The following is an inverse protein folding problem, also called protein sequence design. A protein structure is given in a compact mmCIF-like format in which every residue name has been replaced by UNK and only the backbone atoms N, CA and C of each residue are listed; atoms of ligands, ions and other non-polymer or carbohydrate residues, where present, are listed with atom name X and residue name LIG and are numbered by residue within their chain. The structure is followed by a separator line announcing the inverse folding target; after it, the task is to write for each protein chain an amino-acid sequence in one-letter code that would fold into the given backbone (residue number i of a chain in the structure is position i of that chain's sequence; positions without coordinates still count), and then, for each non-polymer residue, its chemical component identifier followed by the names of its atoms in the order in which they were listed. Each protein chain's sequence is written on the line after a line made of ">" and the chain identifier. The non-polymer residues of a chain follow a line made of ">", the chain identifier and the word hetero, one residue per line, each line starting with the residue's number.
data_IF_277054186171
#
_entry.id   IF_277054186171
#
_cell.length_a   1.000
_cell.length_b   1.000
_cell.length_c   1.000
_cell.angle_alpha   90.00
_cell.angle_beta   90.00
_cell.angle_gamma   90.00
#
_symmetry.space_group_name_H-M   'P 1'
#
loop_
_entity.id
_entity.type
_entity.pdbx_description
1 polymer ?
#
# COMPACT_ATOMS: atom_id res chain seq x y z
N UNK A 1 -19.90 -12.89 0.54
CA UNK A 1 -19.37 -12.87 -1.30
C UNK A 1 -17.96 -12.48 -1.04
N UNK A 2 -17.42 -13.28 -1.27
CA UNK A 2 -15.48 -13.30 -1.22
C UNK A 2 -15.65 -12.04 -1.36
N UNK A 3 -14.46 -11.02 -0.55
CA UNK A 3 -14.02 -9.60 -0.93
C UNK A 3 -12.32 -9.98 -0.25
N UNK A 4 -11.38 -9.18 -1.23
CA UNK A 4 -10.23 -9.10 -0.71
C UNK A 4 -9.82 -7.08 -0.82
N UNK A 5 -8.31 -7.19 -0.05
CA UNK A 5 -8.15 -5.66 0.18
C UNK A 5 -7.01 -5.80 -1.07
N UNK A 6 -6.65 -4.35 -1.67
CA UNK A 6 -5.57 -4.10 -1.96
C UNK A 6 -5.00 -3.02 -0.78
N UNK A 7 -3.78 -2.94 -0.76
CA UNK A 7 -3.06 -1.92 -0.01
C UNK A 7 -1.93 -1.55 -0.37
N UNK A 8 -1.47 -0.45 -0.47
CA UNK A 8 -0.24 0.66 -0.85
C UNK A 8 -0.25 1.60 0.38
N UNK A 9 1.65 1.59 0.29
CA UNK A 9 1.84 2.55 1.51
C UNK A 9 3.02 3.47 1.29
N UNK A 10 3.07 4.42 1.89
CA UNK A 10 3.83 5.66 1.65
C UNK A 10 4.70 5.61 3.08
N UNK A 11 6.18 5.47 2.74
CA UNK A 11 6.82 5.33 3.96
C UNK A 11 8.34 6.30 3.81
N UNK A 12 8.54 6.39 4.78
CA UNK A 12 10.08 7.60 5.00
C UNK A 12 11.03 7.12 4.11
N UNK A 13 11.33 7.88 3.06
CA UNK A 13 12.36 7.98 2.56
C UNK A 13 13.30 9.33 1.88
N UNK A 14 14.44 9.14 1.19
CA UNK A 14 15.90 9.98 0.97
C UNK A 14 15.95 9.54 -0.47
N UNK A 15 16.90 10.56 -1.09
CA UNK A 15 17.72 10.67 -2.34
C UNK A 15 18.37 9.37 -2.57
N UNK A 16 18.28 8.72 -3.23
CA UNK A 16 19.02 7.34 -3.29
C UNK A 16 18.80 5.98 -2.53
N UNK A 17 17.54 6.43 -1.38
CA UNK A 17 17.60 5.30 -0.73
C UNK A 17 16.73 4.21 -1.26
N UNK A 18 16.11 4.09 -2.13
CA UNK A 18 15.47 2.73 -3.00
C UNK A 18 16.57 2.41 -3.67
N UNK A 19 17.15 2.78 -4.58
CA UNK A 19 18.79 2.01 -5.11
C UNK A 19 19.66 1.05 -4.17
N UNK A 20 19.72 1.89 -2.74
CA UNK A 20 20.59 1.11 -1.75
C UNK A 20 19.77 0.72 -1.05
N UNK A 21 18.85 0.02 -1.14
CA UNK A 21 17.88 -0.90 -0.20
C UNK A 21 17.76 -0.07 1.45
N UNK A 22 17.23 1.12 1.31
CA UNK A 22 17.46 1.89 2.50
C UNK A 22 18.17 1.17 3.88
N UNK A 23 19.90 0.84 3.30
CA UNK A 23 20.66 0.52 4.37
C UNK A 23 21.43 1.25 4.72
N UNK A 24 21.52 2.61 4.57
CA UNK A 24 22.09 3.27 5.55
C UNK A 24 21.68 3.93 6.73
N UNK A 25 22.68 4.19 7.37
CA UNK A 25 22.12 4.25 9.02
C UNK A 25 21.74 5.31 9.01
N UNK A 26 20.44 4.93 9.61
CA UNK A 26 19.32 6.13 10.28
C UNK A 26 18.15 5.59 9.21
N UNK A 27 18.44 5.40 8.17
CA UNK A 27 17.40 5.05 7.13
C UNK A 27 16.15 3.75 7.06
N UNK A 28 15.13 4.76 8.04
CA UNK A 28 14.16 3.33 8.22
C UNK A 28 12.65 3.65 7.22
N UNK A 29 12.24 2.24 6.93
CA UNK A 29 11.16 2.86 5.96
C UNK A 29 10.14 2.66 7.06
N UNK A 30 9.70 3.94 8.08
CA UNK A 30 8.50 3.94 8.53
C UNK A 30 7.58 4.31 7.75
N UNK A 31 6.09 3.57 7.62
CA UNK A 31 5.03 3.96 7.51
C UNK A 31 4.71 5.12 7.82
N UNK A 32 4.24 6.07 6.74
CA UNK A 32 3.52 7.65 6.49
C UNK A 32 2.20 7.50 6.52
N UNK A 33 1.46 6.83 5.30
CA UNK A 33 0.24 6.75 5.02
C UNK A 33 0.26 5.24 4.61
N UNK A 34 -1.20 4.57 5.33
CA UNK A 34 -1.86 3.74 4.64
C UNK A 34 -2.84 3.83 4.08
N UNK A 35 -2.99 3.49 2.18
CA UNK A 35 -4.13 3.23 1.71
C UNK A 35 -4.37 2.22 1.28
N UNK A 36 -5.92 1.56 1.72
CA UNK A 36 -6.44 0.36 1.66
C UNK A 36 -8.05 0.19 0.30
N UNK A 37 -8.09 -0.48 -0.01
CA UNK A 37 -9.59 -1.02 -0.78
C UNK A 37 -9.97 -2.15 -0.45
N UNK A 38 -10.97 -2.15 0.19
CA UNK A 38 -12.03 -3.73 -0.08
C UNK A 38 -12.89 -3.97 -1.32
N UNK A 39 -12.56 -4.74 -2.31
CA UNK A 39 -12.80 -5.04 -3.39
C UNK A 39 -13.72 -6.28 -3.02
N UNK A 40 -14.90 -6.80 -4.07
CA UNK A 40 -15.95 -7.67 -4.32
C UNK A 40 -14.97 -8.67 -5.00
N UNK A 41 -16.08 -9.54 -6.07
CA UNK A 41 -15.41 -10.42 -6.74
C UNK A 41 -15.58 -9.97 -8.22
N UNK A 42 -16.41 -9.07 -8.53
CA UNK A 42 -15.99 -8.26 -9.49
C UNK A 42 -14.59 -7.04 -9.88
N UNK A 43 -14.00 -6.89 -8.33
CA UNK A 43 -13.39 -5.85 -8.40
C UNK A 43 -13.89 -4.06 -8.45
N UNK A 44 -14.91 -4.50 -7.76
CA UNK A 44 -15.74 -2.68 -7.29
C UNK A 44 -15.24 -2.82 -6.15
N UNK A 45 -14.73 -0.97 -5.89
CA UNK A 45 -14.96 -0.74 -4.45
C UNK A 45 -16.01 -0.91 -3.53
N UNK A 46 -15.94 -1.54 -2.09
CA UNK A 46 -16.66 -1.71 -1.82
C UNK A 46 -16.91 -0.96 -0.06
N UNK A 47 -15.45 -0.56 0.30
CA UNK A 47 -15.13 0.33 1.58
C UNK A 47 -13.70 0.44 1.25
N UNK A 48 -13.26 1.86 1.61
CA UNK A 48 -11.94 2.35 1.54
C UNK A 48 -11.27 2.93 2.70
N UNK A 49 -10.11 2.62 2.89
CA UNK A 49 -9.53 3.02 4.53
C UNK A 49 -7.79 3.86 4.28
N UNK A 50 -7.90 4.62 4.65
CA UNK A 50 -7.21 5.41 4.17
C UNK A 50 -6.32 6.31 5.84
N UNK A 51 -5.29 6.23 6.42
CA UNK A 51 -4.43 6.90 7.42
C UNK A 51 -3.31 7.83 7.20
N UNK A 52 -2.90 8.50 8.11
CA UNK A 52 -1.44 8.97 8.25
C UNK A 52 -1.02 8.45 9.43
N UNK A 53 -0.14 8.48 9.35
CA UNK A 53 1.01 7.97 10.17
C UNK A 53 2.13 8.51 10.73
N UNK A 54 1.95 8.81 11.97
CA UNK A 54 3.85 9.66 12.23
C UNK A 54 4.80 8.45 12.51
N UNK A 55 5.28 8.58 11.99
CA UNK A 55 6.74 8.33 12.20
C UNK A 55 7.43 8.57 13.28
N UNK A 56 8.41 7.14 14.41
CA UNK A 56 8.80 7.69 15.61
C UNK A 56 10.53 7.68 15.23
N UNK A 57 10.90 7.10 14.60
CA UNK A 57 12.41 7.33 14.09
C UNK A 57 13.09 8.18 13.34
N UNK A 58 11.86 8.33 12.32
CA UNK A 58 12.58 9.66 11.71
C UNK A 58 10.97 10.73 11.56
N UNK A 59 10.89 11.19 12.72
CA UNK A 59 9.68 11.87 12.28
C UNK A 59 9.42 13.34 11.75
N UNK A 60 10.72 13.74 11.50
CA UNK A 60 10.66 15.13 10.43
C UNK A 60 11.05 14.36 9.07
N UNK A 61 9.82 14.50 8.13
CA UNK A 61 10.04 13.89 6.80
C UNK A 61 10.97 14.93 5.83
N UNK A 62 11.59 13.52 4.99
CA UNK A 62 12.48 14.06 4.13
C UNK A 62 11.99 15.59 3.36
N UNK A 63 12.38 16.61 2.66
CA UNK A 63 12.23 17.11 1.55
C UNK A 63 11.27 16.29 0.17
N UNK A 64 12.98 15.21 -0.19
CA UNK A 64 12.31 14.56 -0.61
C UNK A 64 11.18 13.50 -0.71
N UNK A 65 11.00 12.70 0.44
CA UNK A 65 9.75 12.07 0.49
C UNK A 65 8.53 12.99 0.51
N UNK A 66 8.49 14.35 0.66
CA UNK A 66 7.03 15.21 0.27
C UNK A 66 7.03 15.69 -0.87
N UNK A 67 8.33 16.07 -1.51
CA UNK A 67 8.20 16.12 -3.08
C UNK A 67 7.54 15.07 -3.88
N UNK A 68 7.99 13.57 -3.34
CA UNK A 68 7.37 12.79 -3.83
C UNK A 68 5.94 12.34 -4.29
N UNK A 69 5.52 12.54 -2.67
CA UNK A 69 3.87 11.75 -2.08
C UNK A 69 3.22 13.09 -2.19
N UNK A 70 3.79 14.76 -2.10
CA UNK A 70 2.51 15.82 -1.49
C UNK A 70 2.28 15.39 -0.53
N UNK A 71 3.08 14.66 0.60
CA UNK A 71 2.16 14.58 2.01
C UNK A 71 3.38 15.80 2.78
N UNK A 72 2.23 16.30 3.53
CA UNK A 72 2.92 17.58 4.22
C UNK A 72 3.76 16.97 5.30
N UNK A 73 4.29 17.91 5.92
CA UNK A 73 4.60 17.57 7.55
C UNK A 73 3.86 17.70 8.73
N UNK A 74 3.01 19.06 8.15
CA UNK A 74 2.02 19.76 8.99
C UNK A 74 0.81 18.85 9.20
N UNK A 75 0.26 18.31 7.58
CA UNK A 75 -0.76 17.38 7.71
C UNK A 75 -0.71 15.80 8.61
N UNK A 76 0.52 15.05 8.96
CA UNK A 76 1.52 14.32 9.59
C UNK A 76 1.31 14.63 10.84
N UNK A 77 1.72 15.76 11.21
CA UNK A 77 1.61 15.92 12.35
C UNK A 77 0.04 16.46 13.25
N UNK A 78 -0.74 16.67 12.56
CA UNK A 78 -2.15 17.30 12.76
C UNK A 78 -2.78 16.05 12.81
N UNK A 79 -2.74 15.39 11.98
CA UNK A 79 -4.08 14.22 11.44
C UNK A 79 -3.45 12.61 11.79
N UNK A 80 -2.14 12.44 11.69
CA UNK A 80 -1.68 11.13 11.77
C UNK A 80 -1.95 11.15 13.15
N UNK A 81 -1.90 9.38 13.12
CA UNK A 81 -2.07 8.64 14.48
C UNK A 81 -0.89 7.62 14.77
N UNK A 82 -0.49 7.59 16.14
CA UNK A 82 0.46 6.51 16.24
C UNK A 82 0.46 5.10 15.66
N UNK A 83 1.94 4.94 15.44
CA UNK A 83 1.81 3.48 14.67
C UNK A 83 1.22 2.31 15.10
N UNK A 84 1.30 1.40 16.05
CA UNK A 84 0.36 0.78 16.78
C UNK A 84 -1.30 0.65 16.56
N UNK A 85 -1.75 1.91 16.57
CA UNK A 85 -2.96 2.11 16.50
C UNK A 85 -3.26 2.12 14.64
N UNK A 86 -2.52 2.73 13.81
CA UNK A 86 -2.70 2.40 12.37
C UNK A 86 -2.45 1.14 12.12
N UNK A 87 -1.19 -0.11 12.61
CA UNK A 87 -1.00 -0.82 11.94
C UNK A 87 -2.36 -1.79 12.56
N UNK A 88 -2.83 -1.48 14.31
CA UNK A 88 -4.34 -2.33 14.81
C UNK A 88 -5.70 -1.91 13.98
N UNK A 89 -5.66 -0.82 12.88
CA UNK A 89 -6.96 -0.56 12.55
C UNK A 89 -6.47 -1.02 11.43
N UNK A 90 -5.77 -0.71 10.39
CA UNK A 90 -5.27 -1.54 9.41
C UNK A 90 -5.31 -2.80 9.44
N UNK A 91 -5.03 -3.70 10.11
CA UNK A 91 -5.45 -5.57 10.58
C UNK A 91 -6.45 -5.78 10.27
N UNK A 92 -7.32 -5.51 11.46
CA UNK A 92 -8.72 -4.95 11.45
C UNK A 92 -9.54 -5.38 9.95
N UNK A 93 -8.92 -3.89 9.48
CA UNK A 93 -9.93 -3.85 7.88
C UNK A 93 -9.26 -5.23 7.15
N UNK A 94 -8.37 -5.59 7.28
CA UNK A 94 -8.37 -6.85 6.35
C UNK A 94 -8.78 -8.27 6.99
N UNK A 95 -9.14 -7.71 8.16
CA UNK A 95 -9.75 -9.32 8.76
C UNK A 95 -9.98 -10.10 8.19
N UNK A 96 -10.17 -11.97 7.88
CA UNK A 96 -10.71 -12.21 7.31
C UNK A 96 -10.83 -12.57 5.63
N UNK A 97 -9.92 -12.09 5.02
CA UNK A 97 -10.00 -11.20 3.58
C UNK A 97 -8.56 -11.70 3.28
N UNK A 98 -8.28 -12.53 1.38
CA UNK A 98 -6.62 -12.24 0.90
C UNK A 98 -6.49 -11.00 0.99
N UNK A 99 -5.26 -10.41 1.15
CA UNK A 99 -4.80 -9.05 1.10
C UNK A 99 -3.19 -9.12 0.09
N UNK A 100 -3.60 -8.01 -1.05
CA UNK A 100 -3.00 -7.70 -2.19
C UNK A 100 -2.17 -6.79 -2.26
N UNK A 101 -0.55 -6.41 -1.99
CA UNK A 101 -0.32 -5.37 -3.10
C UNK A 101 0.42 -5.48 -4.23
N UNK A 102 1.28 -4.31 -4.65
CA UNK A 102 1.74 -4.23 -6.03
C UNK A 102 3.12 -4.18 -5.32
N UNK A 103 3.91 -4.78 -4.80
CA UNK A 103 5.31 -4.87 -4.72
C UNK A 103 5.77 -5.34 -3.38
N UNK A 104 6.36 -4.26 -2.43
CA UNK A 104 7.23 -4.98 -1.63
C UNK A 104 6.32 -4.10 0.19
N UNK A 105 5.41 -3.64 -0.60
CA UNK A 105 4.75 -2.89 1.24
C UNK A 105 4.32 -4.03 2.27
N UNK A 106 4.17 -5.32 2.05
CA UNK A 106 3.87 -6.57 2.95
C UNK A 106 5.68 -6.53 3.68
N UNK A 107 6.57 -6.02 2.76
CA UNK A 107 7.90 -6.21 3.86
C UNK A 107 8.09 -4.89 4.68
N UNK A 108 7.32 -4.17 4.39
CA UNK A 108 7.51 -3.10 5.04
C UNK A 108 6.53 -2.80 6.28
N UNK A 109 5.41 -3.60 5.90
CA UNK A 109 4.49 -3.59 6.92
C UNK A 109 5.00 -4.41 8.22
N UNK A 110 5.39 -5.59 7.70
CA UNK A 110 6.16 -6.54 8.69
C UNK A 110 6.95 -5.95 9.58
N UNK A 111 8.03 -4.90 8.99
CA UNK A 111 9.11 -4.07 9.77
C UNK A 111 8.79 -3.06 11.00
N UNK A 112 7.55 -2.44 10.29
CA UNK A 112 6.98 -1.71 11.22
C UNK A 112 6.26 -2.01 12.23
N UNK A 113 5.68 -3.18 12.36
CA UNK A 113 4.85 -3.95 13.09
C UNK A 113 6.06 -4.81 13.76
N UNK A 114 7.28 -5.58 13.57
CA UNK A 114 8.50 -5.58 13.89
C UNK A 114 9.02 -4.39 15.24
N UNK A 115 9.15 -3.46 14.73
CA UNK A 115 9.42 -1.67 15.74
C UNK A 115 8.49 -1.83 16.61
N UNK A 116 7.18 -1.31 16.37
CA UNK A 116 6.74 -0.79 17.02
C UNK A 116 6.37 -1.89 18.44
N UNK A 117 6.30 -3.50 18.07
CA UNK A 117 6.64 -4.60 19.47
C UNK A 117 8.08 -4.50 20.05
N UNK A 118 9.14 -4.08 19.53
CA UNK A 118 10.22 -4.00 20.04
C UNK A 118 10.12 -3.04 21.09
N UNK A 119 9.42 -1.94 20.69
CA UNK A 119 9.20 -0.63 21.26
C UNK A 119 8.05 -0.77 22.80
N UNK A 120 7.78 -1.95 23.10
CA UNK A 120 6.72 -2.51 23.82
C UNK A 120 5.63 -2.26 22.96
N UNK A 121 4.78 -1.49 22.18
CA UNK A 121 3.91 -1.07 21.91
C UNK A 121 2.81 -2.74 21.47
N UNK A 122 1.62 -2.37 21.97
CA UNK A 122 0.55 -3.00 21.63
C UNK A 122 -0.08 -2.96 20.33
N UNK A 123 0.03 -4.04 19.39
CA UNK A 123 -0.81 -4.35 18.41
C UNK A 123 -1.80 -5.33 18.24
N UNK A 124 -3.17 -5.27 18.15
CA UNK A 124 -4.30 -5.79 17.95
C UNK A 124 -3.92 -7.30 17.17
N UNK A 125 -3.49 -7.86 17.14
CA UNK A 125 -3.20 -9.47 16.40
C UNK A 125 -4.91 -10.03 15.51
N UNK A 126 -4.59 -9.07 14.54
CA UNK A 126 -5.37 -9.67 13.64
C UNK A 126 -4.66 -11.11 12.44
N UNK A 127 -4.74 -12.01 12.55
CA UNK A 127 -4.37 -13.01 11.58
C UNK A 127 -4.65 -12.76 10.07
N UNK A 128 -3.63 -12.28 9.13
CA UNK A 128 -4.01 -12.31 7.71
C UNK A 128 -4.46 -13.77 6.98
N UNK A 129 -5.70 -13.81 7.45
CA UNK A 129 -5.89 -15.25 7.07
C UNK A 129 -7.37 -14.63 5.87
N UNK A 130 -7.51 -15.50 4.38
CA UNK A 130 -6.30 -16.36 4.21
C UNK A 130 -5.17 -16.53 3.65
N UNK A 131 -4.79 -15.39 3.71
CA UNK A 131 -3.24 -14.83 3.21
C UNK A 131 -2.87 -13.55 2.68
N UNK A 132 -1.50 -13.19 1.89
CA UNK A 132 -1.17 -12.17 0.82
C UNK A 132 -0.65 -12.29 0.07
N UNK A 133 -0.73 -11.92 -0.95
CA UNK A 133 -0.31 -11.79 -2.04
C UNK A 133 0.28 -10.44 -2.87
N UNK A 134 1.67 -10.43 -3.45
CA UNK A 134 2.09 -9.63 -3.75
C UNK A 134 2.08 -9.98 -5.44
N UNK A 135 1.25 -8.94 -5.87
CA UNK A 135 0.59 -9.36 -7.67
C UNK A 135 1.39 -8.78 -8.62
N UNK A 136 2.37 -7.88 -8.50
CA UNK A 136 3.61 -7.51 -8.92
C UNK A 136 4.11 -8.68 -10.41
N UNK A 137 4.60 -9.71 -9.91
CA UNK A 137 5.12 -10.67 -10.48
C UNK A 137 3.67 -11.43 -11.80
N UNK A 138 2.57 -11.37 -11.06
CA UNK A 138 1.69 -11.89 -11.91
C UNK A 138 1.50 -10.75 -12.67
N UNK A 139 0.82 -9.64 -12.35
CA UNK A 139 0.34 -8.44 -13.58
C UNK A 139 1.66 -8.31 -14.22
N UNK A 140 3.29 -8.27 -14.18
CA UNK A 140 3.56 -8.15 -15.13
C UNK A 140 3.28 -9.34 -16.39
N UNK A 141 3.44 -10.22 -15.91
CA UNK A 141 3.32 -11.49 -16.85
C UNK A 141 2.07 -11.65 -17.47
N UNK A 142 0.90 -11.23 -17.15
CA UNK A 142 -0.46 -11.04 -17.84
C UNK A 142 -0.88 -9.66 -18.82
N UNK A 143 -0.06 -8.98 -18.32
CA UNK A 143 0.37 -7.59 -19.17
C UNK A 143 1.66 -6.62 -18.95
N UNK A 144 2.47 -7.50 -20.00
CA UNK A 144 3.74 -6.85 -20.14
C UNK A 144 3.51 -5.07 -19.69
N UNK A 145 2.89 -4.15 -20.65
CA UNK A 145 3.09 -3.43 -20.30
C UNK A 145 3.18 -2.69 -18.31
N UNK A 146 3.06 -3.25 -18.09
CA UNK A 146 3.06 -2.98 -16.67
C UNK A 146 4.23 -2.99 -15.64
N UNK A 147 5.41 -3.84 -16.39
CA UNK A 147 6.87 -4.34 -16.01
C UNK A 147 7.71 -2.38 -15.89
N UNK A 148 8.33 -2.40 -14.56
CA UNK A 148 8.83 -1.19 -14.30
C UNK A 148 7.85 0.15 -13.84
N UNK A 149 6.45 -0.27 -13.94
CA UNK A 149 6.08 1.10 -13.64
C UNK A 149 5.50 0.93 -12.33
N UNK A 150 5.05 1.95 -12.07
CA UNK A 150 4.90 2.13 -9.98
C UNK A 150 3.24 2.15 -10.57
N UNK A 151 2.64 1.50 -8.92
CA UNK A 151 1.51 1.25 -9.04
C UNK A 151 0.76 2.44 -9.34
N UNK A 152 0.53 3.49 -8.88
CA UNK A 152 0.05 4.80 -9.36
C UNK A 152 -0.50 4.98 -10.75
N UNK A 153 0.36 4.37 -11.58
CA UNK A 153 0.47 4.88 -13.12
C UNK A 153 -0.12 3.22 -14.11
N UNK A 154 -0.17 2.22 -13.42
CA UNK A 154 -1.02 0.85 -13.78
C UNK A 154 -1.76 1.12 -14.41
N UNK A 155 -3.01 2.46 -14.41
CA UNK A 155 -3.89 2.98 -15.50
C UNK A 155 -3.57 3.37 -16.63
N UNK A 156 -2.45 4.27 -16.42
CA UNK A 156 -2.05 4.89 -17.58
C UNK A 156 -1.21 3.71 -18.55
N UNK A 157 -0.43 3.02 -18.09
CA UNK A 157 0.37 1.88 -18.29
C UNK A 157 -0.86 0.85 -19.28
N UNK A 158 -1.87 0.79 -18.76
CA UNK A 158 -3.07 -0.27 -19.83
C UNK A 158 -4.17 0.52 -20.73
N UNK A 159 -3.83 1.87 -20.76
CA UNK A 159 -4.77 2.79 -21.49
C UNK A 159 -6.04 2.95 -21.33
N UNK A 160 -5.98 3.31 -19.52
CA UNK A 160 -7.43 3.34 -18.86
C UNK A 160 -8.02 4.84 -18.62
N UNK A 161 -9.06 5.03 -18.09
CA UNK A 161 -9.16 6.59 -17.87
C UNK A 161 -8.97 6.44 -16.19
N UNK A 162 -8.13 7.78 -16.34
CA UNK A 162 -7.67 8.27 -14.77
C UNK A 162 -8.51 7.60 -13.73
N UNK A 163 -8.00 6.65 -12.52
CA UNK A 163 -9.45 6.55 -11.74
C UNK A 163 -9.97 7.82 -11.13
N UNK A 164 -11.24 7.87 -10.51
CA UNK A 164 -12.02 8.97 -10.18
C UNK A 164 -12.21 8.56 -8.57
N UNK A 165 -10.67 9.02 -7.87
CA UNK A 165 -10.07 8.95 -6.89
C UNK A 165 -9.24 10.44 -6.66
N UNK A 166 -9.42 11.11 -5.28
CA UNK A 166 -8.36 12.30 -5.33
C UNK A 166 -7.51 11.75 -4.77
N UNK A 167 -6.30 12.72 -4.87
CA UNK A 167 -4.73 12.35 -4.88
C UNK A 167 -4.10 12.44 -6.48
N UNK A 168 -2.50 11.71 -6.62
CA UNK A 168 -2.13 11.51 -7.57
C UNK A 168 -1.08 10.58 -7.17
N UNK A 169 0.15 10.22 -8.04
CA UNK A 169 1.11 8.99 -8.46
C UNK A 169 1.63 9.01 -6.66
N UNK A 170 2.52 7.99 -6.27
CA UNK A 170 2.44 8.05 -4.22
C UNK A 170 1.57 8.66 -3.52
N UNK A 171 0.03 8.87 -3.99
CA UNK A 171 -0.72 8.81 -2.67
C UNK A 171 -1.29 7.33 -2.39
N UNK A 172 -1.44 6.76 -1.56
CA UNK A 172 -1.68 5.23 -1.31
C UNK A 172 -2.71 5.00 -1.48
N UNK A 173 -3.66 5.65 -1.32
CA UNK A 173 -5.01 5.24 -1.92
C UNK A 173 -6.16 5.42 -3.50
N UNK A 174 -4.69 6.43 -4.02
CA UNK A 174 -4.80 6.65 -4.79
C UNK A 174 -4.18 5.11 -6.17
N UNK A 175 -3.17 4.79 -5.25
CA UNK A 175 -2.17 3.96 -6.07
C UNK A 175 -2.80 2.33 -5.92
N UNK A 176 -3.74 2.39 -4.71
CA UNK A 176 -4.46 1.76 -4.40
C UNK A 176 -5.93 1.32 -6.06
N UNK A 177 -6.63 2.55 -6.42
CA UNK A 177 -7.29 2.57 -7.29
C UNK A 177 -7.23 2.26 -8.37
N UNK A 178 -5.90 2.58 -8.91
CA UNK A 178 -5.00 3.01 -10.15
C UNK A 178 -5.09 0.82 -10.09
N UNK A 179 -4.24 0.47 -9.18
CA UNK A 179 -4.57 -1.40 -8.98
C UNK A 179 -5.44 -1.87 -9.03
N UNK A 180 -6.52 -0.95 -8.46
CA UNK A 180 -7.92 -1.58 -9.00
C UNK A 180 -8.60 -1.74 -10.09
N UNK A 181 -8.46 -0.65 -10.79
CA UNK A 181 -8.63 -0.39 -12.28
C UNK A 181 -7.75 -1.81 -13.08
N UNK A 182 -6.80 -1.62 -12.73
CA UNK A 182 -5.89 -2.40 -13.43
C UNK A 182 -6.38 -4.11 -13.47
N UNK A 183 -6.99 -4.61 -12.42
CA UNK A 183 -7.34 -5.59 -12.18
C UNK A 183 -8.61 -6.38 -12.58
N UNK A 184 -9.38 -5.17 -12.26
CA UNK A 184 -11.07 -5.05 -13.30
C UNK A 184 -10.99 -4.98 -14.69
N UNK A 185 -9.47 -4.06 -15.09
CA UNK A 185 -9.53 -4.47 -16.77
C UNK A 185 -8.99 -6.09 -17.32
N UNK A 186 -7.94 -6.17 -16.52
CA UNK A 186 -7.89 -7.91 -16.59
C UNK A 186 -8.94 -8.65 -16.45
N UNK A 187 -9.69 -8.56 -15.25
CA UNK A 187 -10.47 -9.65 -15.28
C UNK A 187 -11.63 -9.40 -16.58
N UNK A 188 -12.30 -8.57 -16.89
CA UNK A 188 -12.99 -8.43 -18.51
C UNK A 188 -12.15 -9.34 -19.44
N UNK A 189 -11.13 -9.04 -19.39
CA UNK A 189 -10.32 -9.78 -20.47
C UNK A 189 -9.72 -11.16 -20.26
N UNK A 190 -10.28 -11.80 -19.24
CA UNK A 190 -10.57 -13.18 -18.79
C UNK A 190 -9.36 -13.34 -18.13
N UNK A 191 -8.61 -12.53 -18.09
CA UNK A 191 -7.06 -13.19 -16.68
C UNK A 191 -7.95 -13.29 -15.31
N UNK A 192 -7.30 -14.77 -14.87
CA UNK A 192 -7.52 -14.99 -13.29
C UNK A 192 -6.82 -14.43 -12.86
N UNK A 193 -7.23 -14.01 -11.59
CA UNK A 193 -6.19 -13.51 -10.36
C UNK A 193 -5.82 -14.77 -9.82
N UNK A 194 -4.42 -15.04 -9.28
CA UNK A 194 -3.91 -15.97 -8.85
C UNK A 194 -4.64 -16.30 -7.62
N UNK A 195 -5.34 -15.43 -7.05
CA UNK A 195 -5.92 -15.81 -5.52
C UNK A 195 -6.43 -16.96 -5.08
N UNK A 196 -6.87 -18.02 -5.79
CA UNK A 196 -7.51 -19.55 -5.99
C UNK A 196 -6.09 -20.07 -5.50
N UNK A 197 -4.57 -19.68 -5.33
CA UNK A 197 -3.65 -20.00 -4.49
C UNK A 197 -3.37 -19.65 -2.99
N UNK A 198 -4.40 -18.73 -2.45
CA UNK A 198 -4.40 -18.31 -0.96
C UNK A 198 -5.27 -18.64 -0.40
#
# INVERSE_FOLDING_TARGET
>A
MPTFVIFDLEFTTWPGAAAEDWSAPGQLREIVQIGALRLDERYAVVEEYETLVRPVANPELSPFFTELTGIEQESVDRDGVPPAEALSDFLAFCRGRSVLSYGNDMLVLGENIGWARSRGEHIEHTPLTPGFLNIRPWLNTVAPATAGINSGRLWEALGLPRPASDGAEHSALFDCHSIAAALRHLAAAGAALPVGML
#
